data_IF_602101663490
#
_entry.id   IF_602101663490
#
_cell.length_a   1.000
_cell.length_b   1.000
_cell.length_c   1.000
_cell.angle_alpha   90.00
_cell.angle_beta   90.00
_cell.angle_gamma   90.00
#
_symmetry.space_group_name_H-M   'P 1'
#
loop_
_entity.id
_entity.type
_entity.pdbx_description
1 polymer ?
#
# COMPACT_ATOMS: atom_id res chain seq x y z
N UNK A 1 -15.56 60.96 0.80
CA UNK A 1 -16.19 59.84 0.44
C UNK A 1 -14.92 58.55 0.08
N UNK A 2 -14.04 58.50 1.48
CA UNK A 2 -12.79 57.08 1.18
C UNK A 2 -13.22 56.48 1.76
N UNK A 3 -13.98 55.92 2.79
CA UNK A 3 -14.76 55.15 3.36
C UNK A 3 -15.77 53.76 2.67
N UNK A 4 -16.07 54.00 1.42
CA UNK A 4 -16.30 52.68 0.74
C UNK A 4 -15.47 52.09 0.11
N UNK A 5 -14.60 52.64 -0.52
CA UNK A 5 -13.41 51.29 -1.31
C UNK A 5 -12.85 50.15 -0.37
N UNK A 6 -12.60 50.64 0.93
CA UNK A 6 -12.17 49.34 1.56
C UNK A 6 -12.92 47.95 2.17
N UNK A 7 -14.15 48.03 1.30
CA UNK A 7 -15.34 47.13 1.91
C UNK A 7 -15.45 46.06 0.58
N UNK A 8 -14.52 46.84 -0.52
CA UNK A 8 -15.05 45.74 -1.52
C UNK A 8 -13.26 44.92 -1.68
N UNK A 9 -12.38 44.75 -0.89
CA UNK A 9 -11.93 44.15 -1.12
C UNK A 9 -11.48 42.72 -0.72
N UNK A 10 -12.17 42.93 0.57
CA UNK A 10 -12.55 41.74 1.54
C UNK A 10 -13.71 40.95 1.31
N UNK A 11 -14.50 40.84 -0.07
CA UNK A 11 -15.02 39.60 -0.19
C UNK A 11 -14.75 38.33 -1.02
N UNK A 12 -13.55 38.25 -1.84
CA UNK A 12 -13.14 37.01 -2.29
C UNK A 12 -11.94 36.42 -2.08
N UNK A 13 -12.25 36.43 -0.58
CA UNK A 13 -11.53 34.74 -0.02
C UNK A 13 -12.47 34.11 0.79
N UNK A 14 -13.84 34.07 0.11
CA UNK A 14 -14.82 33.23 0.50
C UNK A 14 -15.16 32.01 -0.18
N UNK A 15 -14.99 30.79 0.38
CA UNK A 15 -15.42 29.24 0.06
C UNK A 15 -13.69 28.97 -1.50
N UNK A 16 -12.91 28.43 -0.37
CA UNK A 16 -12.14 26.96 -0.74
C UNK A 16 -11.95 26.23 0.64
N UNK A 17 -13.43 26.58 0.80
CA UNK A 17 -13.78 24.85 1.55
C UNK A 17 -13.98 23.40 0.61
N UNK A 18 -12.80 23.22 -0.23
CA UNK A 18 -12.97 21.51 -0.41
C UNK A 18 -13.67 20.81 1.07
N UNK A 19 -14.81 19.83 0.56
CA UNK A 19 -14.85 18.62 1.51
C UNK A 19 -13.78 17.93 1.49
N UNK A 20 -13.25 17.45 2.73
CA UNK A 20 -12.41 17.07 3.19
C UNK A 20 -13.32 15.48 2.96
N UNK A 21 -12.45 15.07 1.71
CA UNK A 21 -12.91 13.64 1.29
C UNK A 21 -12.24 12.71 2.58
N UNK A 22 -12.80 11.77 3.20
CA UNK A 22 -12.32 10.79 3.71
C UNK A 22 -11.20 10.54 2.57
N UNK A 23 -10.10 11.16 3.02
CA UNK A 23 -8.84 10.24 1.76
C UNK A 23 -8.64 8.89 1.91
N UNK A 24 -9.88 7.71 1.31
CA UNK A 24 -9.23 6.38 1.30
C UNK A 24 -7.99 6.14 1.45
N UNK A 25 -7.80 5.68 2.17
CA UNK A 25 -6.18 4.70 1.71
C UNK A 25 -5.73 3.98 0.63
N UNK A 26 -4.80 4.34 -0.44
CA UNK A 26 -4.75 3.49 -1.07
C UNK A 26 -4.44 2.26 -0.80
N UNK A 27 -5.05 1.56 -1.49
CA UNK A 27 -4.91 -0.15 -1.68
C UNK A 27 -4.47 -0.48 -2.93
N UNK A 28 -3.50 -1.34 -2.49
CA UNK A 28 -3.00 -2.17 -3.45
C UNK A 28 -3.29 -3.85 -3.18
N UNK A 29 -3.72 -4.64 -4.16
CA UNK A 29 -4.02 -6.02 -4.46
C UNK A 29 -3.01 -6.60 -5.36
N UNK A 30 -2.34 -7.82 -4.56
CA UNK A 30 -0.78 -8.45 -5.51
C UNK A 30 -1.11 -9.66 -5.64
N UNK A 31 -0.70 -10.53 -6.08
CA UNK A 31 -0.60 -12.14 -6.88
C UNK A 31 0.96 -12.16 -6.56
N UNK A 32 1.12 -13.55 -6.32
CA UNK A 32 2.25 -14.46 -6.93
C UNK A 32 1.50 -15.47 -7.53
N UNK A 33 1.88 -16.08 -8.52
CA UNK A 33 1.91 -17.33 -9.53
C UNK A 33 2.92 -18.23 -9.72
N UNK A 34 3.11 -19.53 -9.39
CA UNK A 34 4.03 -20.70 -9.76
C UNK A 34 5.16 -20.74 -8.57
N UNK A 35 4.83 -21.71 -8.35
CA UNK A 35 6.48 -21.80 -6.83
C UNK A 35 6.75 -23.60 -7.03
N UNK A 36 8.14 -23.45 -6.65
CA UNK A 36 8.50 -25.07 -6.56
C UNK A 36 8.26 -25.68 -5.01
N UNK A 37 8.04 -27.02 -5.24
CA UNK A 37 7.88 -27.33 -4.37
C UNK A 37 8.70 -27.79 -3.70
N UNK A 38 9.45 -28.19 -2.50
CA UNK A 38 10.26 -27.81 -1.75
C UNK A 38 10.65 -29.56 -1.79
N UNK A 39 9.84 -30.52 -1.46
CA UNK A 39 9.98 -32.07 -1.16
C UNK A 39 10.01 -33.00 -2.78
N UNK A 40 9.39 -32.57 -3.58
CA UNK A 40 9.77 -32.98 -4.71
C UNK A 40 10.26 -32.44 -6.00
N UNK A 41 10.50 -31.14 -5.11
CA UNK A 41 11.26 -30.15 -6.53
C UNK A 41 10.16 -29.58 -7.57
N UNK A 42 9.49 -29.93 -7.55
CA UNK A 42 8.61 -29.94 -8.70
C UNK A 42 7.99 -28.47 -8.83
N UNK A 43 8.04 -27.69 -10.12
CA UNK A 43 7.53 -26.53 -10.47
C UNK A 43 5.97 -26.52 -10.80
N UNK A 44 4.59 -25.97 -9.42
CA UNK A 44 3.70 -25.74 -10.04
C UNK A 44 3.23 -24.63 -10.45
N UNK A 45 2.86 -24.16 -11.91
CA UNK A 45 2.95 -22.76 -12.09
C UNK A 45 1.55 -22.61 -12.04
N UNK A 46 0.70 -23.50 -11.47
CA UNK A 46 -0.75 -22.85 -11.21
C UNK A 46 -0.84 -22.79 -9.49
N UNK A 47 -0.08 -23.02 -8.65
CA UNK A 47 -0.48 -22.24 -7.11
C UNK A 47 -0.20 -21.14 -7.38
N UNK A 48 -1.00 -20.05 -6.70
CA UNK A 48 -1.35 -19.32 -6.62
C UNK A 48 -1.46 -18.52 -5.47
N UNK A 49 -1.15 -17.18 -4.84
CA UNK A 49 -1.81 -16.79 -3.42
C UNK A 49 -1.67 -15.47 -3.89
N UNK A 50 -2.76 -15.07 -3.37
CA UNK A 50 -2.92 -13.70 -3.27
C UNK A 50 -2.88 -13.07 -1.92
N UNK A 51 -3.09 -10.90 -1.92
CA UNK A 51 -2.72 -10.63 -1.16
C UNK A 51 -2.98 -9.23 -1.57
N UNK A 52 -3.18 -7.51 -0.12
CA UNK A 52 -3.63 -6.60 -0.37
C UNK A 52 -3.20 -6.50 0.77
N UNK A 53 -2.47 -4.81 0.42
CA UNK A 53 -2.59 -4.23 1.53
C UNK A 53 -2.74 -2.78 1.43
N UNK A 54 -2.99 -1.89 2.36
CA UNK A 54 -3.57 -0.55 2.60
C UNK A 54 -2.81 0.64 3.04
N UNK A 55 -2.55 1.77 2.75
CA UNK A 55 -1.15 2.70 3.52
C UNK A 55 -0.89 3.67 2.77
N UNK A 56 0.04 4.61 3.40
CA UNK A 56 0.23 5.57 2.82
C UNK A 56 1.84 6.20 3.36
N UNK A 57 2.36 6.39 2.17
CA UNK A 57 3.99 7.15 2.05
C UNK A 57 3.64 8.90 3.19
N UNK A 58 4.01 8.72 4.28
CA UNK A 58 3.95 9.54 5.20
C UNK A 58 5.45 10.61 5.55
N UNK A 59 5.85 9.85 5.15
CA UNK A 59 7.60 10.46 5.12
C UNK A 59 7.63 10.96 4.14
N UNK A 60 7.10 10.54 3.05
CA UNK A 60 7.44 10.91 1.32
C UNK A 60 8.91 10.69 0.90
N UNK A 61 9.09 9.69 0.92
CA UNK A 61 10.23 8.80 0.76
C UNK A 61 10.24 7.72 -0.53
N UNK A 62 8.91 7.59 -0.98
CA UNK A 62 8.68 6.95 -2.18
C UNK A 62 8.47 5.48 -1.53
N UNK A 63 8.72 4.93 -0.44
CA UNK A 63 8.70 3.70 0.56
C UNK A 63 7.58 3.35 1.14
N UNK A 64 6.92 2.61 0.97
CA UNK A 64 5.93 2.15 2.24
C UNK A 64 6.49 1.14 3.00
N UNK A 65 6.60 1.45 4.31
CA UNK A 65 7.28 0.72 5.36
C UNK A 65 6.06 -0.13 6.43
N UNK A 66 6.41 -0.32 6.79
CA UNK A 66 5.67 -1.81 8.10
C UNK A 66 4.96 -0.23 8.67
N UNK A 67 5.06 -0.01 9.00
CA UNK A 67 4.47 1.66 10.07
C UNK A 67 3.79 2.76 9.51
N UNK A 68 3.58 2.10 8.43
CA UNK A 68 3.01 2.98 7.32
C UNK A 68 1.73 2.04 6.56
N UNK A 69 1.55 1.12 7.28
CA UNK A 69 0.64 0.46 6.64
C UNK A 69 -0.62 -0.09 7.81
N UNK A 70 -2.46 0.59 7.11
CA UNK A 70 -3.58 0.40 7.62
C UNK A 70 -3.54 -1.10 7.68
N UNK A 71 -3.45 -1.58 6.33
CA UNK A 71 -3.88 -2.89 6.63
C UNK A 71 -3.41 -3.94 5.82
N UNK A 72 -2.66 -5.31 5.65
CA UNK A 72 -2.06 -6.47 5.12
C UNK A 72 -2.90 -7.41 5.55
N UNK A 73 -2.45 -7.89 4.38
CA UNK A 73 -4.07 -9.58 4.25
C UNK A 73 -2.66 -10.28 3.15
N UNK A 74 -2.19 -11.80 3.52
CA UNK A 74 -1.57 -12.66 3.20
C UNK A 74 -2.24 -14.34 2.88
N UNK A 75 -2.38 -14.90 2.15
CA UNK A 75 -3.07 -16.18 2.50
C UNK A 75 -4.04 -16.14 3.39
N UNK A 76 -5.13 -15.71 3.17
CA UNK A 76 -6.52 -15.89 4.09
C UNK A 76 -5.95 -15.02 5.26
N UNK A 77 -5.12 -14.52 5.94
CA UNK A 77 -4.87 -14.02 6.93
C UNK A 77 -4.60 -12.62 6.82
N UNK A 78 -5.89 -11.79 7.83
CA UNK A 78 -5.42 -10.35 8.04
C UNK A 78 -4.37 -10.04 9.39
N UNK A 79 -3.22 -9.45 9.03
CA UNK A 79 -2.16 -9.00 10.21
C UNK A 79 -2.24 -7.56 11.02
N UNK A 80 -3.01 -6.73 10.71
CA UNK A 80 -3.22 -5.88 11.54
C UNK A 80 -4.35 -6.12 12.51
N UNK A 81 -5.04 -6.72 12.10
CA UNK A 81 -6.45 -6.77 13.02
C UNK A 81 -5.32 -7.18 14.60
N UNK A 82 -6.72 -7.33 15.58
CA UNK A 82 -6.73 -7.80 16.89
C UNK A 82 -5.81 -9.15 17.05
N UNK A 83 -4.73 -9.31 17.52
CA UNK A 83 -4.44 -11.31 17.36
C UNK A 83 -5.73 -12.07 17.97
N UNK A 84 -6.67 -11.67 18.21
CA UNK A 84 -7.42 -12.78 18.66
C UNK A 84 -8.83 -12.24 18.29
N UNK A 85 -9.23 -11.68 17.23
CA UNK A 85 -10.44 -11.39 16.15
C UNK A 85 -9.73 -11.29 14.62
N UNK A 86 -8.66 -10.79 14.55
CA UNK A 86 -7.95 -11.16 13.23
C UNK A 86 -7.58 -12.02 13.37
N UNK A 87 -7.10 -12.94 11.81
CA UNK A 87 -6.77 -13.86 11.57
C UNK A 87 -7.34 -15.30 11.88
N UNK A 88 -8.63 -15.08 12.22
CA UNK A 88 -9.40 -16.33 12.38
C UNK A 88 -9.02 -17.24 13.47
N UNK A 89 -8.77 -16.30 15.01
CA UNK A 89 -8.62 -16.71 16.32
C UNK A 89 -6.92 -17.66 16.43
N UNK A 90 -6.07 -17.48 15.09
CA UNK A 90 -4.56 -17.55 15.12
C UNK A 90 -3.73 -16.18 15.44
N UNK A 91 -2.95 -16.74 15.92
CA UNK A 91 -1.62 -15.30 16.94
C UNK A 91 -0.88 -15.05 15.05
N UNK A 92 -0.85 -13.48 14.64
CA UNK A 92 -0.26 -13.48 13.53
C UNK A 92 0.30 -12.04 13.52
N UNK A 93 1.73 -11.98 12.89
CA UNK A 93 2.39 -11.18 13.04
C UNK A 93 3.18 -11.06 11.53
N UNK A 94 3.27 -9.52 11.08
CA UNK A 94 4.11 -9.09 10.20
C UNK A 94 5.22 -8.11 10.67
N UNK A 95 6.47 -9.40 10.50
CA UNK A 95 7.79 -8.35 10.86
C UNK A 95 8.48 -7.43 10.53
N UNK A 96 8.44 -7.52 8.97
CA UNK A 96 8.80 -6.78 7.82
C UNK A 96 8.33 -6.36 6.69
N UNK A 97 8.07 -5.22 6.38
CA UNK A 97 7.25 -4.97 5.15
C UNK A 97 7.81 -3.72 4.08
N UNK A 98 8.03 -3.69 3.04
CA UNK A 98 8.59 -2.45 2.52
C UNK A 98 7.88 -2.43 0.99
N UNK A 99 7.59 -1.73 0.15
CA UNK A 99 6.87 -1.32 -0.66
C UNK A 99 7.41 0.29 -2.07
N UNK A 100 8.15 -0.16 -2.88
CA UNK A 100 8.62 0.42 -3.48
C UNK A 100 7.83 1.04 -4.29
N UNK A 101 7.20 2.42 -4.23
CA UNK A 101 6.13 3.11 -4.70
C UNK A 101 6.25 3.51 -6.39
N UNK A 102 7.55 3.18 -6.95
CA UNK A 102 8.06 3.87 -8.19
C UNK A 102 8.06 2.79 -8.93
N UNK A 103 8.87 1.41 -8.60
CA UNK A 103 9.76 0.46 -9.09
C UNK A 103 8.49 -1.28 -8.57
N UNK A 104 7.63 -0.91 -8.16
CA UNK A 104 6.77 -1.54 -7.05
C UNK A 104 7.29 -2.78 -6.65
N UNK A 105 8.65 -3.10 -6.35
CA UNK A 105 9.57 -3.88 -5.83
C UNK A 105 8.69 -4.65 -4.27
N UNK A 106 8.21 -5.29 -3.94
CA UNK A 106 7.27 -5.92 -2.44
C UNK A 106 8.60 -6.37 -2.33
N UNK A 107 8.37 -6.33 -0.48
CA UNK A 107 9.25 -7.56 0.41
C UNK A 107 8.53 -7.58 1.54
N UNK A 108 8.31 -8.39 2.31
CA UNK A 108 7.83 -9.06 3.54
C UNK A 108 8.25 -10.24 4.05
N UNK A 109 8.22 -10.41 5.54
CA UNK A 109 8.10 -11.46 6.71
C UNK A 109 6.93 -11.30 7.22
N UNK A 110 5.98 -12.54 6.80
CA UNK A 110 5.22 -12.71 7.55
C UNK A 110 4.56 -14.23 8.28
N UNK A 111 4.06 -13.94 9.79
CA UNK A 111 4.36 -15.20 10.32
C UNK A 111 2.73 -15.17 11.49
N UNK A 112 1.79 -16.83 10.88
CA UNK A 112 0.96 -17.25 11.89
C UNK A 112 1.05 -18.33 12.75
N UNK A 113 0.55 -18.34 13.91
CA UNK A 113 0.38 -19.50 14.56
C UNK A 113 -0.95 -19.17 15.30
N UNK A 114 -1.75 -20.82 15.21
CA UNK A 114 -3.15 -21.43 15.92
C UNK A 114 -2.39 -22.67 16.52
N UNK A 115 -2.86 -22.25 17.58
CA UNK A 115 -2.53 -23.56 18.60
C UNK A 115 -4.13 -23.91 19.52
N UNK A 116 -4.22 -24.66 19.33
CA UNK A 116 -5.57 -25.51 20.54
C UNK A 116 -5.47 -26.79 20.90
N UNK A 117 -6.53 -27.58 21.71
CA UNK A 117 -6.18 -28.43 22.10
C UNK A 117 -5.39 -29.95 21.13
N UNK A 118 -6.54 -29.76 20.26
CA UNK A 118 -6.27 -30.94 18.98
C UNK A 118 -5.95 -30.50 17.87
N UNK A 119 -5.19 -29.53 17.61
CA UNK A 119 -4.62 -28.48 16.64
C UNK A 119 -3.51 -27.52 16.77
N UNK A 120 -2.35 -27.77 15.78
CA UNK A 120 -1.56 -26.69 15.93
C UNK A 120 -1.07 -26.21 14.24
N UNK A 121 -0.88 -25.03 13.96
CA UNK A 121 -0.42 -24.84 12.55
C UNK A 121 0.10 -23.72 12.74
N UNK A 122 1.11 -23.27 12.04
CA UNK A 122 2.27 -22.44 11.59
C UNK A 122 2.01 -21.70 10.27
N UNK A 123 2.60 -21.07 9.81
CA UNK A 123 3.02 -20.64 8.56
C UNK A 123 3.92 -19.64 8.78
N UNK A 124 5.06 -19.05 7.89
CA UNK A 124 6.06 -18.16 7.94
C UNK A 124 6.17 -17.76 6.40
N UNK A 125 6.29 -16.71 5.80
CA UNK A 125 6.54 -16.05 4.58
C UNK A 125 7.61 -15.29 4.84
N UNK A 126 8.50 -15.53 3.86
CA UNK A 126 9.23 -14.82 2.89
C UNK A 126 9.22 -14.33 1.78
N UNK A 127 8.77 -13.04 1.10
CA UNK A 127 8.63 -13.37 -0.02
C UNK A 127 9.94 -13.18 -0.72
N UNK A 128 10.07 -13.67 -1.75
CA UNK A 128 11.10 -13.87 -2.73
C UNK A 128 11.84 -15.53 -2.33
N UNK A 129 11.43 -15.35 -0.95
CA UNK A 129 12.46 -16.68 -0.64
C UNK A 129 11.62 -17.94 -0.91
N UNK A 130 10.28 -18.04 0.14
CA UNK A 130 10.26 -19.12 0.91
C UNK A 130 8.62 -19.00 1.86
N UNK A 131 7.42 -20.12 1.72
CA UNK A 131 6.71 -20.20 2.69
C UNK A 131 6.43 -21.79 3.26
N UNK A 132 6.92 -21.42 4.49
CA UNK A 132 6.96 -23.03 5.23
C UNK A 132 6.03 -22.86 6.10
N UNK A 133 5.24 -24.04 5.92
CA UNK A 133 3.63 -24.47 6.34
C UNK A 133 4.10 -25.55 7.49
N UNK A 134 3.86 -25.68 8.87
CA UNK A 134 3.31 -27.40 9.11
C UNK A 134 2.08 -27.08 10.45
N UNK A 135 1.46 -27.98 10.19
CA UNK A 135 0.42 -28.41 11.18
C UNK A 135 0.59 -29.79 11.61
N UNK A 136 -0.16 -29.79 12.77
CA UNK A 136 -0.64 -30.91 13.49
C UNK A 136 -2.23 -31.14 13.51
N UNK A 137 -2.40 -32.42 13.61
CA UNK A 137 -3.88 -32.27 14.16
C UNK A 137 -4.54 -34.12 14.99
N UNK A 138 -5.00 -33.79 15.93
CA UNK A 138 -5.43 -34.97 16.54
C UNK A 138 -5.34 -34.59 17.96
N UNK A 139 -6.19 -35.23 19.09
CA UNK A 139 -6.51 -35.06 20.46
C UNK A 139 -5.73 -35.99 21.21
N UNK A 140 -4.93 -37.27 20.56
CA UNK A 140 -4.02 -38.30 21.03
C UNK A 140 -3.43 -39.21 20.19
N UNK A 141 -2.26 -39.35 20.37
CA UNK A 141 -1.22 -39.57 19.46
C UNK A 141 -2.20 -41.19 19.00
N UNK A 142 -1.81 -41.59 17.52
CA UNK A 142 -0.38 -40.97 16.99
C UNK A 142 -1.21 -39.26 16.49
N UNK A 143 -0.35 -38.38 16.18
CA UNK A 143 -0.75 -37.31 15.70
C UNK A 143 -0.86 -37.40 14.36
N UNK A 144 -1.16 -36.85 13.59
CA UNK A 144 -0.96 -36.21 12.13
C UNK A 144 -0.44 -34.94 11.84
N UNK A 145 0.49 -35.15 11.26
CA UNK A 145 1.92 -34.11 10.89
C UNK A 145 2.12 -33.78 9.31
N UNK A 146 1.85 -32.24 9.37
CA UNK A 146 1.66 -32.35 8.08
C UNK A 146 2.92 -31.34 7.79
N UNK A 147 4.21 -31.14 6.72
CA UNK A 147 4.71 -30.22 6.70
C UNK A 147 4.57 -29.36 5.06
N UNK A 148 5.22 -28.48 4.65
CA UNK A 148 5.02 -27.82 3.43
C UNK A 148 6.30 -26.81 3.42
N UNK A 149 7.04 -26.81 2.12
CA UNK A 149 7.26 -25.72 1.84
C UNK A 149 7.45 -25.04 0.29
N UNK A 150 7.00 -24.06 -0.38
CA UNK A 150 6.94 -23.47 -1.21
C UNK A 150 8.37 -22.67 -1.37
N UNK A 151 8.69 -22.25 -2.46
CA UNK A 151 10.11 -21.76 -2.70
C UNK A 151 9.77 -20.64 -3.85
N UNK A 152 9.75 -19.52 -3.70
CA UNK A 152 10.09 -18.76 -5.18
C UNK A 152 10.66 -19.10 -6.39
N UNK A 153 11.04 -18.96 -7.33
CA UNK A 153 12.38 -18.71 -8.36
C UNK A 153 11.77 -18.05 -9.12
N UNK A 154 13.22 -18.23 -10.06
CA UNK A 154 12.49 -16.99 -11.62
C UNK A 154 11.73 -16.99 -11.99
N UNK A 155 10.95 -18.50 -12.41
CA UNK A 155 9.65 -18.12 -12.93
C UNK A 155 8.43 -18.07 -12.13
N UNK A 156 8.64 -17.53 -10.83
CA UNK A 156 7.26 -16.97 -10.43
C UNK A 156 6.84 -16.01 -10.79
N UNK A 157 5.54 -15.51 -11.10
CA UNK A 157 5.18 -14.49 -11.57
C UNK A 157 4.45 -13.87 -10.84
N UNK A 158 5.46 -12.50 -10.54
CA UNK A 158 4.41 -11.39 -9.38
C UNK A 158 3.22 -10.47 -10.48
N UNK A 159 1.90 -10.09 -9.89
CA UNK A 159 1.00 -9.18 -10.33
C UNK A 159 0.99 -8.64 -9.38
N UNK A 160 0.99 -7.24 -9.55
CA UNK A 160 -0.12 -6.01 -8.68
C UNK A 160 -0.98 -5.20 -9.19
N UNK A 161 -1.82 -4.35 -8.36
CA UNK A 161 -2.93 -3.74 -8.77
C UNK A 161 -2.98 -3.03 -7.46
N UNK A 162 -3.43 -1.01 -8.38
CA UNK A 162 -2.37 -0.33 -9.14
C UNK A 162 -1.65 -0.52 -10.01
N UNK A 163 -0.96 -0.39 -10.75
CA UNK A 163 0.78 -0.37 -11.34
C UNK A 163 1.49 0.86 -9.98
N UNK A 164 2.79 0.45 -9.98
CA UNK A 164 3.45 2.11 -9.63
C UNK A 164 3.10 2.84 -10.41
N UNK A 165 3.28 3.74 -9.43
CA UNK A 165 3.10 5.26 -9.60
C UNK A 165 4.18 5.99 -10.57
N UNK A 166 4.84 6.74 -11.61
CA UNK A 166 5.54 6.76 -12.83
C UNK A 166 4.86 8.24 -12.24
N UNK A 167 5.86 9.32 -11.52
CA UNK A 167 5.47 10.08 -11.02
C UNK A 167 4.58 11.42 -11.73
N UNK A 168 3.53 11.62 -11.16
CA UNK A 168 2.68 12.67 -12.00
C UNK A 168 3.23 13.88 -12.27
N UNK A 169 3.43 14.66 -13.49
CA UNK A 169 4.15 15.68 -13.60
C UNK A 169 3.30 16.92 -12.91
N UNK A 170 3.67 16.48 -11.76
CA UNK A 170 3.30 17.82 -10.90
C UNK A 170 4.55 19.28 -10.70
N UNK A 171 5.20 18.88 -11.69
CA UNK A 171 6.52 19.65 -12.08
C UNK A 171 5.92 20.21 -13.55
N UNK A 172 4.83 19.77 -13.93
CA UNK A 172 4.54 20.62 -15.30
C UNK A 172 3.27 21.67 -14.94
N UNK A 173 2.73 21.15 -13.87
CA UNK A 173 1.48 22.52 -12.99
C UNK A 173 2.30 23.38 -12.73
N UNK A 174 3.58 23.71 -11.78
CA UNK A 174 4.53 25.26 -11.36
C UNK A 174 4.21 25.63 -12.52
N UNK A 175 5.21 25.44 -13.60
CA UNK A 175 5.26 26.32 -14.19
C UNK A 175 4.07 26.75 -15.01
N UNK A 176 2.77 26.22 -15.02
CA UNK A 176 1.71 27.02 -15.90
C UNK A 176 1.14 27.83 -14.77
N UNK A 177 0.73 27.60 -13.90
CA UNK A 177 0.85 28.40 -12.73
C UNK A 177 1.81 29.90 -12.64
N UNK A 178 2.85 29.74 -12.81
CA UNK A 178 3.94 31.01 -13.08
C UNK A 178 3.50 31.42 -13.98
N UNK A 179 3.14 31.30 -15.20
CA UNK A 179 2.99 31.23 -16.71
C UNK A 179 1.55 32.28 -16.13
N UNK A 180 0.80 31.70 -15.82
CA UNK A 180 -0.58 32.53 -15.33
C UNK A 180 -0.68 34.02 -15.01
N UNK A 181 0.11 33.28 -13.56
CA UNK A 181 0.51 34.86 -12.66
C UNK A 181 0.71 35.76 -13.31
N UNK A 182 2.02 35.25 -14.17
CA UNK A 182 3.53 36.48 -14.94
C UNK A 182 2.19 36.89 -15.91
N UNK A 183 1.74 36.47 -16.94
CA UNK A 183 0.68 37.20 -18.17
C UNK A 183 -0.71 38.21 -17.24
N UNK A 184 -1.04 37.80 -15.85
CA UNK A 184 -1.91 38.49 -15.13
C UNK A 184 -1.41 39.47 -15.12
N UNK A 185 0.39 39.89 -14.57
CA UNK A 185 1.16 40.82 -13.50
C UNK A 185 1.13 41.45 -14.95
N UNK A 186 1.22 41.23 -15.83
CA UNK A 186 1.48 41.87 -17.62
C UNK A 186 0.69 42.97 -17.72
N UNK A 187 -0.55 42.03 -17.53
CA UNK A 187 -1.85 42.71 -18.12
C UNK A 187 -2.40 43.84 -17.00
N UNK A 188 -2.31 43.82 -15.95
CA UNK A 188 -2.18 44.96 -14.94
C UNK A 188 -1.76 46.04 -14.96
N UNK A 189 -0.54 45.96 -15.50
CA UNK A 189 0.35 47.24 -15.93
C UNK A 189 0.02 47.65 -16.57
N UNK A 190 -0.39 47.36 -17.88
CA UNK A 190 -0.53 47.64 -19.41
C UNK A 190 -1.77 48.72 -18.86
N UNK A 191 -2.76 48.31 -18.30
CA UNK A 191 -3.94 49.05 -18.35
C UNK A 191 -3.65 50.16 -16.87
N UNK A 192 -2.58 50.35 -16.43
CA UNK A 192 -2.33 51.34 -15.38
C UNK A 192 -2.05 52.47 -16.16
N UNK A 193 -1.09 52.05 -17.26
CA UNK A 193 -0.48 53.24 -18.08
C UNK A 193 -1.14 53.80 -19.38
N UNK A 194 -2.68 53.58 -19.19
CA UNK A 194 -3.27 54.20 -20.55
C UNK A 194 -4.25 55.22 -20.08
N UNK A 195 -4.06 55.80 -18.83
CA UNK A 195 -5.04 56.24 -17.60
C UNK A 195 -4.65 57.80 -17.64
N UNK A 196 -3.49 57.82 -18.58
CA UNK A 196 -2.87 59.44 -17.79
C UNK A 196 -2.52 59.87 -19.38
N UNK A 197 -3.53 60.02 -19.91
CA UNK A 197 -3.61 60.77 -21.75
C UNK A 197 -5.00 61.41 -22.06
#
# INVERSE_FOLDING_TARGET
>A
MWKYLLSMLLAASACLIAPAQAQTQPTWTFSYTGFQDADTMQFNPNYRIDGFFSGSDTNGDGWLERGELTRFYWNSYSYFENPYTGCNGAWCRLDDFYYNLHTGQLSFDAQSHYSDIATLSSTRTVSGLSIVSHGETGYWPPFYISDSMWQWTGQTQFAISPPPVDEPPMLALLPAGLLAAALLRRAARRRRSGRNS
#
